data_IF_628236941914
#
_entry.id   IF_628236941914
#
_cell.length_a   1.000
_cell.length_b   1.000
_cell.length_c   1.000
_cell.angle_alpha   90.00
_cell.angle_beta   90.00
_cell.angle_gamma   90.00
#
_symmetry.space_group_name_H-M   'P 1'
#
loop_
_entity.id
_entity.type
_entity.pdbx_description
1 polymer ?
#
# COMPACT_ATOMS: atom_id res chain seq x y z
N UNK A 1 3.86 16.37 4.70
CA UNK A 1 4.77 15.87 5.37
C UNK A 1 5.96 14.98 4.27
N UNK A 2 7.22 15.13 4.91
CA UNK A 2 8.48 14.36 3.78
C UNK A 2 8.34 12.78 4.19
N UNK A 3 7.81 12.57 5.05
CA UNK A 3 8.21 11.55 5.66
C UNK A 3 7.22 10.09 5.01
N UNK A 4 5.85 10.26 4.69
CA UNK A 4 4.74 9.40 4.25
C UNK A 4 5.27 9.96 2.68
N UNK A 5 6.22 10.53 2.37
CA UNK A 5 6.12 10.74 0.65
C UNK A 5 7.60 10.22 0.57
N UNK A 6 8.74 10.98 0.40
CA UNK A 6 10.44 10.95 0.44
C UNK A 6 11.03 9.79 0.67
N UNK A 7 10.66 9.76 2.54
CA UNK A 7 11.39 8.96 3.05
C UNK A 7 10.99 7.24 3.61
N UNK A 8 9.60 7.88 3.21
CA UNK A 8 8.53 5.97 2.70
C UNK A 8 9.23 5.61 0.87
N UNK A 9 9.30 5.93 0.39
CA UNK A 9 9.61 6.03 -1.16
C UNK A 9 11.02 5.48 -1.14
N UNK A 10 11.69 5.79 -0.31
CA UNK A 10 13.39 5.65 0.09
C UNK A 10 13.57 4.39 0.77
N UNK A 11 12.45 4.14 1.45
CA UNK A 11 12.44 2.59 2.67
C UNK A 11 12.24 1.37 1.70
N UNK A 12 11.26 1.76 1.40
CA UNK A 12 10.06 0.38 0.89
C UNK A 12 11.13 0.13 -0.40
N UNK A 13 11.86 0.96 -1.43
CA UNK A 13 12.39 0.49 -2.57
C UNK A 13 13.95 0.15 -2.15
N UNK A 14 14.66 0.20 -0.93
CA UNK A 14 15.98 -0.39 -0.12
C UNK A 14 15.48 -1.16 0.44
N UNK A 15 14.41 -1.61 0.92
CA UNK A 15 13.99 -2.99 1.71
C UNK A 15 13.35 -4.20 1.40
N UNK A 16 11.81 -3.90 0.18
CA UNK A 16 11.57 -4.44 -0.17
C UNK A 16 11.30 -4.18 -1.75
N UNK A 17 12.52 -4.60 -2.54
CA UNK A 17 12.32 -3.82 -4.01
C UNK A 17 11.36 -5.16 -4.71
N UNK A 18 10.55 -5.11 -5.40
CA UNK A 18 9.75 -5.35 -6.20
C UNK A 18 8.69 -6.39 -5.32
N UNK A 19 8.64 -6.08 -4.10
CA UNK A 19 7.86 -7.15 -3.09
C UNK A 19 6.75 -5.90 -2.80
N UNK A 20 7.07 -4.43 -2.67
CA UNK A 20 5.89 -3.47 -2.06
C UNK A 20 6.16 -2.47 -2.81
N UNK A 21 4.92 -2.08 -3.29
CA UNK A 21 4.38 -0.87 -4.37
C UNK A 21 4.00 -0.17 -3.66
N UNK A 22 3.76 1.23 -3.26
CA UNK A 22 3.36 2.55 -3.25
C UNK A 22 2.39 3.46 -4.69
N UNK A 23 1.40 3.45 -3.97
CA UNK A 23 0.21 3.44 -4.97
C UNK A 23 -0.17 4.90 -4.80
N UNK A 24 -0.12 5.86 -5.16
CA UNK A 24 -0.58 7.65 -4.61
C UNK A 24 -1.78 7.78 -5.68
N UNK A 25 -2.51 8.45 -4.50
CA UNK A 25 -3.58 9.29 -5.75
C UNK A 25 -3.03 10.66 -5.61
N UNK A 26 -3.71 11.72 -6.75
CA UNK A 26 -3.57 12.44 -7.10
C UNK A 26 -3.96 13.47 -6.42
N UNK A 27 -5.50 13.27 -5.34
CA UNK A 27 -6.06 13.84 -4.63
C UNK A 27 -6.66 13.09 -3.38
N UNK A 28 -7.14 13.69 -2.52
CA UNK A 28 -7.85 12.82 -0.86
C UNK A 28 -8.89 12.46 -2.01
N UNK A 29 -8.94 10.89 -2.41
CA UNK A 29 -10.24 9.90 -2.87
C UNK A 29 -10.80 9.48 -1.34
N UNK A 30 -10.70 9.11 -0.39
CA UNK A 30 -11.64 8.68 1.03
C UNK A 30 -11.31 7.31 0.56
N UNK A 31 -11.36 6.51 2.12
CA UNK A 31 -11.25 5.50 1.74
C UNK A 31 -11.80 4.21 0.87
N UNK A 32 -12.93 4.45 0.44
CA UNK A 32 -13.61 3.24 -1.01
C UNK A 32 -12.97 3.69 -2.14
N UNK A 33 -12.72 4.74 -2.90
CA UNK A 33 -11.81 4.71 -3.88
C UNK A 33 -10.60 4.70 -3.77
N UNK A 34 -10.00 4.72 -2.60
CA UNK A 34 -8.61 4.13 -2.25
C UNK A 34 -8.32 2.99 -2.46
N UNK A 35 -9.07 2.10 -1.88
CA UNK A 35 -9.62 0.71 -2.10
C UNK A 35 -9.18 -0.04 -3.47
N UNK A 36 -10.38 0.60 -4.40
CA UNK A 36 -10.72 0.36 -5.42
C UNK A 36 -9.43 1.03 -6.36
N UNK A 37 -8.66 1.91 -6.01
CA UNK A 37 -7.24 2.36 -6.84
C UNK A 37 -6.06 1.08 -6.57
N UNK A 38 -6.05 1.18 -5.36
CA UNK A 38 -5.57 -0.58 -4.95
C UNK A 38 -5.46 -2.02 -5.81
N UNK A 39 -6.80 -1.44 -5.85
CA UNK A 39 -7.36 -3.19 -6.42
C UNK A 39 -7.10 -3.38 -7.70
N UNK A 40 -7.16 -2.00 -8.35
CA UNK A 40 -6.99 -2.06 -10.09
C UNK A 40 -5.29 -2.12 -10.14
N UNK A 41 -4.52 -1.53 -9.38
CA UNK A 41 -3.10 -1.97 -9.35
C UNK A 41 -2.98 -3.14 -9.26
N UNK A 42 -3.44 -4.35 -8.32
CA UNK A 42 -3.25 -5.38 -7.88
C UNK A 42 -3.07 -6.32 -9.57
N UNK A 43 -2.24 -7.53 -9.03
CA UNK A 43 -1.94 -8.50 -10.34
C UNK A 43 -3.00 -10.14 -10.17
N UNK A 44 -2.41 -9.70 -8.25
CA UNK A 44 -2.74 -11.52 -8.56
C UNK A 44 -4.36 -11.91 -8.14
N UNK A 45 -5.41 -13.05 -8.28
CA UNK A 45 -6.54 -13.43 -8.44
C UNK A 45 -7.14 -12.97 -7.18
N UNK A 46 -6.69 -12.97 -5.88
CA UNK A 46 -6.95 -12.74 -4.76
C UNK A 46 -6.47 -11.46 -3.96
N UNK A 47 -7.08 -10.57 -3.36
CA UNK A 47 -6.80 -9.37 -3.02
C UNK A 47 -7.84 -9.08 -1.88
N UNK A 48 -6.64 -9.26 -0.47
CA UNK A 48 -6.68 -8.66 0.41
C UNK A 48 -6.53 -7.35 1.11
N UNK A 49 -7.64 -6.84 1.62
CA UNK A 49 -7.45 -5.46 2.19
C UNK A 49 -7.32 -6.03 4.08
N UNK A 50 -6.27 -4.62 4.18
CA UNK A 50 -5.90 -4.39 5.52
C UNK A 50 -5.78 -2.91 5.87
N UNK A 51 -5.37 -2.54 7.17
CA UNK A 51 -6.02 -1.26 7.64
C UNK A 51 -4.10 -1.17 7.97
N UNK A 52 -3.59 0.04 8.10
CA UNK A 52 -2.44 0.64 7.86
C UNK A 52 -1.59 0.59 9.22
N UNK A 53 -2.88 0.13 10.18
CA UNK A 53 -2.17 -0.81 11.62
C UNK A 53 -2.72 -1.90 12.00
N UNK A 54 -2.12 -3.09 11.11
CA UNK A 54 -2.69 -4.30 11.76
C UNK A 54 -1.28 -5.03 11.80
N UNK A 55 -1.57 -5.98 12.52
CA UNK A 55 -0.36 -7.18 12.97
C UNK A 55 -0.96 -8.36 12.53
N UNK A 56 -0.66 -8.93 11.77
CA UNK A 56 -0.52 -10.64 11.56
C UNK A 56 -0.26 -11.94 12.74
N UNK A 57 -1.40 -12.38 13.33
CA UNK A 57 -0.92 -13.63 13.92
C UNK A 57 -0.57 -15.08 12.94
N UNK A 58 0.29 -15.97 13.18
CA UNK A 58 0.53 -17.19 12.45
C UNK A 58 -0.50 -17.97 12.61
N UNK A 59 -0.37 -18.35 11.10
CA UNK A 59 -2.00 -18.97 10.45
C UNK A 59 -2.79 -17.94 9.37
N UNK A 60 -2.81 -16.98 9.89
CA UNK A 60 -3.37 -15.89 8.66
C UNK A 60 -2.74 -15.68 7.21
#
# INVERSE_FOLDING_TARGET
>A
SVELKFNLDQYVNKRYPGLVKIVRNSKREGLIRARIHGWNAATAPVVGFFDAHVEFNTGW
#
